data_IF_276585130761
#
_entry.id   IF_276585130761
#
_cell.length_a   1.000
_cell.length_b   1.000
_cell.length_c   1.000
_cell.angle_alpha   90.00
_cell.angle_beta   90.00
_cell.angle_gamma   90.00
#
_symmetry.space_group_name_H-M   'P 1'
#
loop_
_entity.id
_entity.type
_entity.pdbx_description
1 polymer ?
#
# COMPACT_ATOMS: atom_id res chain seq x y z
N UNK A 1 14.16 -19.81 29.33
CA UNK A 1 13.52 -19.30 29.55
C UNK A 1 12.77 -19.42 29.22
N UNK A 2 11.94 -19.20 29.10
CA UNK A 2 10.79 -19.94 28.63
C UNK A 2 10.42 -18.63 28.23
N UNK A 3 9.56 -18.58 27.09
CA UNK A 3 9.37 -17.55 26.62
C UNK A 3 7.94 -17.60 27.04
N UNK A 4 7.42 -16.70 27.16
CA UNK A 4 6.44 -16.88 27.14
C UNK A 4 5.57 -16.90 26.03
N UNK A 5 4.92 -17.06 26.55
CA UNK A 5 4.03 -17.49 25.82
C UNK A 5 3.63 -16.96 25.15
N UNK A 6 3.63 -16.44 24.97
CA UNK A 6 2.30 -15.88 24.35
C UNK A 6 1.88 -15.84 24.40
N UNK A 7 1.42 -15.53 24.22
CA UNK A 7 0.78 -15.13 24.39
C UNK A 7 -0.05 -15.29 23.80
N UNK A 8 -0.84 -15.36 23.87
CA UNK A 8 -1.60 -15.73 23.27
C UNK A 8 -2.57 -15.30 23.26
N UNK A 9 -3.36 -15.20 22.44
CA UNK A 9 -4.02 -14.81 21.96
C UNK A 9 -4.87 -14.73 22.27
N UNK A 10 -5.17 -14.30 22.39
CA UNK A 10 -5.55 -14.28 22.79
C UNK A 10 -6.30 -14.34 22.60
N UNK A 11 -7.40 -14.71 22.79
CA UNK A 11 -7.19 -14.13 22.55
C UNK A 11 -7.71 -14.35 21.96
N UNK A 12 -8.22 -13.88 21.65
CA UNK A 12 -8.92 -13.84 21.13
C UNK A 12 -8.96 -13.62 20.12
N UNK A 13 -9.22 -13.09 20.31
CA UNK A 13 -9.05 -13.06 19.40
C UNK A 13 -8.74 -12.74 18.40
N UNK A 14 -9.08 -12.33 18.21
CA UNK A 14 -8.49 -12.09 17.60
C UNK A 14 -8.75 -12.29 16.43
N UNK A 15 -8.39 -11.96 17.04
CA UNK A 15 -7.24 -11.98 15.88
C UNK A 15 -6.77 -12.25 15.64
N UNK A 16 -6.17 -12.90 15.90
CA UNK A 16 -5.69 -12.31 15.30
C UNK A 16 -5.62 -12.56 14.74
N UNK A 17 -4.67 -12.72 15.04
CA UNK A 17 -4.36 -12.70 14.67
C UNK A 17 -3.16 -12.42 14.50
N UNK A 18 -3.14 -12.78 14.15
CA UNK A 18 -2.11 -12.67 14.91
C UNK A 18 -1.47 -12.57 15.01
N UNK A 19 -1.01 -12.99 15.50
CA UNK A 19 -0.37 -12.82 16.30
C UNK A 19 0.95 -12.16 16.12
N UNK A 20 1.64 -12.89 16.60
CA UNK A 20 2.62 -12.75 16.33
C UNK A 20 2.60 -12.19 15.10
N UNK A 21 3.01 -11.07 15.49
CA UNK A 21 3.40 -10.27 14.23
C UNK A 21 4.76 -11.34 13.40
N UNK A 22 4.74 -11.33 12.30
CA UNK A 22 5.51 -11.83 11.53
C UNK A 22 6.62 -10.22 11.09
N UNK A 23 8.03 -10.05 11.24
CA UNK A 23 8.76 -8.97 10.98
C UNK A 23 8.25 -8.43 9.66
N UNK A 24 8.10 -7.53 9.20
CA UNK A 24 8.37 -6.82 7.93
C UNK A 24 9.59 -7.35 7.31
N UNK A 25 9.54 -7.43 5.78
CA UNK A 25 10.36 -8.15 4.79
C UNK A 25 11.58 -6.86 4.72
N UNK A 26 12.75 -7.20 5.00
CA UNK A 26 13.70 -6.17 4.45
C UNK A 26 14.20 -6.75 3.06
N UNK A 27 14.27 -5.54 2.68
CA UNK A 27 14.80 -5.92 0.87
C UNK A 27 14.09 -5.76 -0.16
N UNK A 28 12.56 -5.37 0.52
CA UNK A 28 11.41 -5.09 -0.67
C UNK A 28 12.11 -3.37 -0.47
N UNK A 29 12.16 -2.29 -2.00
CA UNK A 29 12.90 -1.32 -2.01
C UNK A 29 11.15 -0.38 -1.55
N UNK A 30 11.83 0.63 -0.72
CA UNK A 30 11.12 1.60 -0.14
C UNK A 30 9.99 1.03 0.47
N UNK A 31 10.15 -0.06 1.62
CA UNK A 31 9.23 -0.41 2.26
C UNK A 31 8.73 0.91 3.06
N UNK A 32 7.14 0.77 3.08
CA UNK A 32 6.89 1.40 4.29
C UNK A 32 5.33 0.62 4.83
N UNK A 33 5.30 0.74 5.97
CA UNK A 33 4.10 0.10 6.69
C UNK A 33 3.80 1.69 7.55
N UNK A 34 2.13 1.34 6.55
CA UNK A 34 1.44 2.52 7.09
C UNK A 34 0.76 2.57 8.57
N UNK A 35 0.11 1.21 8.88
CA UNK A 35 -0.41 0.59 10.28
C UNK A 35 -0.57 -1.11 10.51
N UNK A 36 -1.37 -0.81 10.86
CA UNK A 36 -1.54 -2.99 10.94
C UNK A 36 -2.05 -3.23 9.66
N UNK A 37 -2.68 -2.89 9.00
CA UNK A 37 -3.12 -3.36 8.06
C UNK A 37 -2.38 -3.16 6.71
N UNK A 38 -2.14 -2.18 6.82
CA UNK A 38 -1.62 -1.60 5.08
C UNK A 38 -0.20 -1.46 5.24
N UNK A 39 0.48 -2.13 4.17
CA UNK A 39 1.45 -1.99 4.09
C UNK A 39 2.38 -1.61 2.56
N UNK A 40 3.29 -0.48 1.96
CA UNK A 40 3.50 -0.25 1.04
C UNK A 40 5.11 -0.09 0.46
N UNK A 41 5.53 -0.24 -1.08
CA UNK A 41 6.42 -0.41 -1.60
C UNK A 41 6.89 -0.13 -2.85
N UNK A 42 7.88 0.18 -3.20
CA UNK A 42 8.31 0.09 -4.74
C UNK A 42 8.19 -1.23 -5.19
N UNK A 43 8.17 -1.78 -6.59
CA UNK A 43 8.16 -3.05 -7.22
C UNK A 43 9.01 -4.36 -6.72
N UNK A 44 7.59 -4.76 -6.11
CA UNK A 44 8.00 -6.31 -5.79
C UNK A 44 8.57 -7.44 -6.52
N UNK A 45 9.66 -8.26 -5.80
CA UNK A 45 9.83 -9.02 -7.14
C UNK A 45 8.85 -10.55 -6.97
N UNK A 46 8.89 -11.55 -7.50
CA UNK A 46 7.71 -12.08 -7.28
C UNK A 46 8.58 -13.10 -5.96
N UNK A 47 9.33 -13.28 -5.38
CA UNK A 47 10.32 -13.90 -4.26
C UNK A 47 9.23 -13.06 -2.71
N UNK A 48 9.20 -11.81 -3.32
CA UNK A 48 9.10 -10.82 -2.07
C UNK A 48 7.27 -10.38 -2.21
N UNK A 49 6.83 -10.48 -3.50
CA UNK A 49 5.65 -10.73 -2.90
C UNK A 49 4.99 -12.11 -2.31
N UNK A 50 5.92 -13.43 -2.44
CA UNK A 50 5.52 -14.15 -1.29
C UNK A 50 5.90 -14.26 0.24
N UNK A 51 7.03 -13.09 0.10
CA UNK A 51 6.72 -12.51 1.69
C UNK A 51 5.81 -12.05 2.34
N UNK A 52 4.84 -11.24 1.13
CA UNK A 52 4.02 -10.03 1.73
C UNK A 52 3.08 -11.03 2.05
N UNK A 53 2.69 -11.86 1.18
CA UNK A 53 1.50 -12.61 1.20
C UNK A 53 2.00 -13.93 2.81
N UNK A 54 3.25 -13.90 3.11
CA UNK A 54 3.17 -14.37 4.41
C UNK A 54 2.94 -13.78 5.50
N UNK A 55 2.65 -12.22 5.23
CA UNK A 55 2.19 -11.25 6.53
C UNK A 55 0.66 -11.03 6.19
N UNK A 56 0.09 -11.86 5.63
CA UNK A 56 -1.58 -11.88 5.86
C UNK A 56 -2.32 -11.59 4.77
N UNK A 57 -1.08 -10.47 3.54
CA UNK A 57 -2.10 -9.64 2.69
C UNK A 57 -2.76 -10.87 1.79
N UNK A 58 -3.77 -10.93 1.44
CA UNK A 58 -4.25 -11.24 0.14
C UNK A 58 -4.73 -10.33 -0.93
N UNK A 59 -4.34 -8.84 -0.63
CA UNK A 59 -4.78 -8.09 -1.99
C UNK A 59 -3.71 -7.16 -2.37
N UNK A 60 -3.52 -7.46 -3.28
CA UNK A 60 -2.27 -6.26 -3.98
C UNK A 60 -2.29 -5.21 -5.24
N UNK A 61 -2.60 -3.73 -4.60
CA UNK A 61 -2.96 -2.96 -5.70
C UNK A 61 -1.85 -2.15 -6.13
N UNK A 62 -1.59 -2.13 -7.48
CA UNK A 62 -0.69 -1.49 -8.11
C UNK A 62 -0.80 -0.37 -8.86
N UNK A 63 -0.44 0.50 -8.63
CA UNK A 63 -0.45 2.05 -9.09
C UNK A 63 0.58 2.00 -10.14
N UNK A 64 1.25 0.97 -10.67
CA UNK A 64 2.64 1.46 -11.77
C UNK A 64 1.75 1.23 -12.87
N UNK A 65 2.74 1.68 -13.85
CA UNK A 65 2.19 0.95 -15.44
C UNK A 65 2.97 -0.24 -15.41
N UNK A 66 2.21 -1.24 -16.01
CA UNK A 66 2.87 -2.52 -16.32
C UNK A 66 4.28 -2.22 -17.78
N UNK A 67 4.22 -1.33 -18.54
CA UNK A 67 5.30 -0.84 -19.28
C UNK A 67 6.40 -0.67 -19.11
N UNK A 68 6.42 -0.29 -17.49
CA UNK A 68 7.54 0.37 -17.36
C UNK A 68 8.82 -0.58 -16.85
N UNK A 69 10.05 -0.74 -17.28
CA UNK A 69 10.92 -1.52 -17.70
C UNK A 69 11.19 -2.64 -16.17
N UNK A 70 11.08 -1.53 -15.05
CA UNK A 70 11.11 -2.57 -13.94
C UNK A 70 9.89 -3.00 -13.37
N UNK A 71 8.56 -3.02 -14.10
CA UNK A 71 7.37 -3.45 -13.77
C UNK A 71 7.91 -5.55 -13.74
N UNK A 72 7.67 -6.00 -12.96
CA UNK A 72 7.54 -7.57 -13.11
C UNK A 72 6.63 -7.81 -14.20
N UNK A 73 6.98 -8.65 -14.46
CA UNK A 73 6.75 -9.40 -16.01
C UNK A 73 4.94 -10.00 -15.43
N UNK A 74 3.61 -9.77 -15.92
CA UNK A 74 3.04 -10.85 -15.65
C UNK A 74 2.44 -10.57 -13.77
N UNK A 75 2.74 -9.88 -13.47
CA UNK A 75 2.32 -9.99 -11.67
C UNK A 75 0.84 -9.97 -11.50
N UNK A 76 0.01 -10.16 -12.56
CA UNK A 76 -1.06 -10.56 -12.22
C UNK A 76 -1.14 -12.18 -11.98
N UNK A 77 -0.88 -12.93 -13.01
CA UNK A 77 -0.70 -13.80 -12.92
C UNK A 77 0.18 -14.62 -11.50
N UNK A 78 1.37 -13.89 -11.00
CA UNK A 78 2.12 -14.02 -9.89
C UNK A 78 1.42 -14.17 -8.73
N UNK A 79 0.85 -13.22 -8.25
CA UNK A 79 -0.26 -13.22 -7.28
C UNK A 79 -1.50 -13.47 -7.35
N UNK A 80 -2.27 -14.23 -8.65
CA UNK A 80 -3.07 -15.50 -8.34
C UNK A 80 -2.53 -16.68 -7.83
N UNK A 81 -1.41 -16.99 -8.39
CA UNK A 81 -0.86 -18.00 -8.38
C UNK A 81 -0.34 -18.17 -6.42
N UNK A 82 -0.02 -17.33 -5.99
CA UNK A 82 0.10 -17.03 -4.73
C UNK A 82 -1.28 -17.27 -3.71
N UNK A 83 -2.32 -17.20 -4.44
CA UNK A 83 -3.37 -17.06 -4.02
C UNK A 83 -4.03 -15.90 -3.38
N UNK A 84 -3.59 -14.57 -3.66
CA UNK A 84 -3.91 -13.05 -3.74
C UNK A 84 -4.73 -12.49 -4.99
N UNK A 85 -5.31 -11.28 -4.55
CA UNK A 85 -6.42 -10.66 -5.47
C UNK A 85 -5.15 -9.51 -6.06
N UNK A 86 -5.32 -9.25 -7.41
CA UNK A 86 -4.60 -8.41 -7.95
C UNK A 86 -5.62 -7.24 -8.10
N UNK A 87 -5.16 -5.98 -8.12
CA UNK A 87 -6.07 -4.68 -8.44
C UNK A 87 -5.05 -3.65 -9.41
N UNK A 88 -5.32 -3.28 -10.31
CA UNK A 88 -3.87 -2.49 -10.98
C UNK A 88 -4.90 -1.52 -11.55
N UNK A 89 -4.11 -0.06 -10.98
CA UNK A 89 -5.07 1.34 -11.18
C UNK A 89 -3.59 1.96 -11.60
N UNK A 90 -3.78 2.02 -13.32
CA UNK A 90 -2.35 2.19 -13.65
C UNK A 90 -2.24 3.70 -13.45
N UNK A 91 -1.22 4.40 -13.01
CA UNK A 91 -1.61 6.00 -13.08
C UNK A 91 -0.12 6.52 -13.69
N UNK A 92 -0.12 7.10 -14.55
CA UNK A 92 0.82 7.82 -14.96
C UNK A 92 1.80 8.70 -14.51
N UNK A 93 2.64 8.76 -14.39
CA UNK A 93 3.72 9.27 -13.52
C UNK A 93 3.64 10.55 -13.99
N UNK A 94 3.32 10.99 -15.55
CA UNK A 94 3.48 11.98 -15.93
C UNK A 94 2.38 13.21 -15.98
N UNK A 95 1.14 12.12 -15.51
CA UNK A 95 0.08 12.97 -15.60
C UNK A 95 -0.97 11.66 -14.82
N UNK A 96 -0.70 12.36 -13.02
CA UNK A 96 -2.08 11.92 -12.52
C UNK A 96 -3.05 12.30 -12.48
N UNK A 97 -4.18 11.59 -12.42
CA UNK A 97 -5.37 12.06 -12.54
C UNK A 97 -6.34 12.06 -11.52
N UNK A 98 -7.34 13.07 -11.57
CA UNK A 98 -8.40 12.63 -10.20
C UNK A 98 -9.32 11.55 -10.59
N UNK A 99 -9.72 11.02 -11.79
CA UNK A 99 -10.35 10.00 -11.77
C UNK A 99 -9.17 8.37 -11.26
N UNK A 100 -8.18 8.61 -11.37
CA UNK A 100 -7.36 7.45 -10.84
C UNK A 100 -7.49 7.71 -9.52
N UNK A 101 -7.63 8.87 -8.95
CA UNK A 101 -7.64 9.33 -7.24
C UNK A 101 -9.35 8.63 -6.95
N UNK A 102 -9.90 9.01 -7.60
CA UNK A 102 -11.19 8.09 -7.19
C UNK A 102 -11.16 6.87 -7.47
N UNK A 103 -10.74 6.30 -8.07
CA UNK A 103 -10.66 4.56 -8.49
C UNK A 103 -9.74 4.40 -7.14
N UNK A 104 -8.90 4.79 -6.84
CA UNK A 104 -8.23 4.83 -5.94
C UNK A 104 -9.28 4.58 -4.12
N UNK A 105 -9.34 5.66 -4.41
CA UNK A 105 -10.31 5.85 -3.26
C UNK A 105 -11.22 4.71 -2.73
N UNK A 106 -11.91 4.30 -3.78
CA UNK A 106 -12.97 3.06 -3.98
C UNK A 106 -12.49 1.92 -3.74
N UNK A 107 -11.48 1.87 -4.35
CA UNK A 107 -10.61 0.58 -3.72
C UNK A 107 -10.17 0.37 -2.47
N UNK A 108 -9.95 0.87 -2.07
CA UNK A 108 -9.44 1.31 -0.23
C UNK A 108 -10.87 1.09 0.12
N UNK A 109 -12.13 1.82 -0.05
CA UNK A 109 -13.12 1.44 0.93
C UNK A 109 -13.67 0.30 0.78
N UNK A 110 -13.11 -0.50 -0.74
CA UNK A 110 -14.18 -2.26 -0.38
C UNK A 110 -12.98 -2.83 0.64
N UNK A 111 -11.63 -2.40 0.35
CA UNK A 111 -10.44 -3.07 1.33
C UNK A 111 -10.52 -2.66 2.91
N UNK A 112 -11.33 -2.14 3.18
CA UNK A 112 -11.09 -1.34 4.37
C UNK A 112 -10.89 -1.92 5.59
N UNK A 113 -11.20 -3.76 5.40
CA UNK A 113 -10.80 -4.49 6.75
C UNK A 113 -10.33 -5.38 6.63
N UNK A 114 -9.23 -5.30 5.62
CA UNK A 114 -8.48 -6.43 5.35
C UNK A 114 -7.08 -5.87 5.28
N UNK A 115 -5.99 -6.94 4.93
CA UNK A 115 -4.73 -6.38 4.87
C UNK A 115 -4.44 -6.03 3.51
N UNK A 116 -3.72 -5.42 3.40
CA UNK A 116 -3.42 -4.66 1.28
C UNK A 116 -2.60 -4.43 1.50
N UNK A 117 -1.53 -4.36 0.48
CA UNK A 117 -0.38 -3.92 0.34
C UNK A 117 -0.65 -3.15 -0.99
N UNK A 118 0.17 -1.91 -1.03
CA UNK A 118 -0.30 -0.96 -2.51
C UNK A 118 1.71 -0.90 -2.57
N UNK A 119 1.43 -0.95 -4.26
CA UNK A 119 2.84 -0.73 -4.41
C UNK A 119 2.68 0.01 -5.75
N UNK A 120 3.74 0.82 -6.16
CA UNK A 120 3.96 1.38 -7.72
C UNK A 120 5.60 0.88 -7.89
N UNK A 121 5.83 1.72 -8.59
CA UNK A 121 7.71 1.26 -9.03
C UNK A 121 8.82 1.62 -7.74
N UNK A 122 8.20 2.87 -7.34
CA UNK A 122 9.22 3.57 -6.29
C UNK A 122 8.25 3.55 -5.09
N UNK A 123 7.18 3.90 -4.65
CA UNK A 123 6.47 4.02 -3.85
C UNK A 123 6.02 5.70 -3.89
N UNK A 124 6.37 6.36 -4.60
CA UNK A 124 6.31 7.74 -4.56
C UNK A 124 4.85 7.96 -5.11
N UNK A 125 4.21 7.42 -6.27
CA UNK A 125 2.80 7.78 -6.67
C UNK A 125 2.06 7.00 -5.44
N UNK A 126 2.77 5.88 -4.79
CA UNK A 126 1.35 5.39 -3.59
C UNK A 126 1.30 6.97 -2.20
N UNK A 127 2.41 7.21 -2.32
CA UNK A 127 2.78 7.78 -0.93
C UNK A 127 1.93 9.33 -1.38
N UNK A 128 2.05 9.87 -2.43
CA UNK A 128 1.03 10.95 -3.06
C UNK A 128 -0.54 10.63 -2.57
N UNK A 129 -0.75 9.28 -3.19
CA UNK A 129 -2.17 8.78 -3.52
C UNK A 129 -2.98 8.94 -1.55
N UNK A 130 -2.00 8.07 -0.62
CA UNK A 130 -2.17 8.35 0.25
C UNK A 130 -2.56 9.09 1.33
N UNK A 131 -1.53 10.45 0.88
CA UNK A 131 -1.23 11.74 1.44
C UNK A 131 -2.93 12.05 1.46
N UNK A 132 -3.40 11.75 -0.39
CA UNK A 132 -4.80 12.88 -0.33
C UNK A 132 -5.68 12.11 0.63
N UNK A 133 -5.89 10.37 0.82
CA UNK A 133 -6.66 9.80 1.04
C UNK A 133 -7.03 9.98 2.66
N UNK A 134 -6.03 10.07 2.89
CA UNK A 134 -5.80 10.29 4.69
C UNK A 134 -5.88 11.10 4.91
N UNK A 135 -6.12 12.36 4.49
CA UNK A 135 -6.20 14.28 4.79
C UNK A 135 -7.73 14.16 4.22
N UNK A 136 -8.03 13.53 3.21
CA UNK A 136 -9.43 13.99 2.70
C UNK A 136 -10.67 13.16 3.00
N UNK A 137 -10.00 11.40 2.95
CA UNK A 137 -10.96 10.56 3.31
C UNK A 137 -11.32 10.12 4.33
N UNK A 138 -10.26 9.93 5.02
CA UNK A 138 -10.13 9.35 6.69
C UNK A 138 -9.68 10.90 7.76
N UNK A 139 -9.84 11.82 7.14
CA UNK A 139 -9.97 13.41 8.06
C UNK A 139 -8.35 13.03 9.01
N UNK A 140 -7.52 12.01 9.10
CA UNK A 140 -6.34 12.59 9.38
C UNK A 140 -5.62 13.89 9.01
N UNK A 141 -4.86 13.89 10.67
CA UNK A 141 -4.12 15.53 10.82
C UNK A 141 -3.51 15.29 9.47
N UNK A 142 -3.30 16.62 9.24
CA UNK A 142 -2.68 16.87 7.65
C UNK A 142 -0.90 16.76 7.89
N UNK A 143 -0.74 17.61 9.01
CA UNK A 143 0.85 17.41 9.17
C UNK A 143 1.19 15.98 9.76
N UNK A 144 0.34 14.73 10.06
CA UNK A 144 0.54 13.40 9.97
C UNK A 144 1.04 12.69 8.85
N UNK A 145 -0.44 13.20 8.22
CA UNK A 145 -0.57 12.77 6.38
C UNK A 145 0.67 12.83 5.88
N UNK A 146 1.37 14.38 5.93
CA UNK A 146 2.40 14.84 5.02
C UNK A 146 4.06 14.30 5.84
N UNK A 147 3.79 14.09 7.01
CA UNK A 147 4.60 13.44 7.22
C UNK A 147 4.83 11.67 6.90
N UNK A 148 4.41 11.07 6.77
CA UNK A 148 4.10 9.83 6.05
C UNK A 148 4.46 9.62 4.87
N UNK A 149 3.90 10.90 4.05
CA UNK A 149 4.45 11.23 2.71
C UNK A 149 5.97 11.51 2.33
N UNK A 150 6.58 12.29 3.36
CA UNK A 150 7.22 12.92 3.02
C UNK A 150 8.57 11.83 3.53
N UNK A 151 8.13 10.74 4.70
CA UNK A 151 9.67 10.13 4.45
C UNK A 151 9.87 8.81 3.44
N UNK A 152 9.02 8.70 2.25
CA UNK A 152 8.85 8.71 0.84
C UNK A 152 9.87 9.29 0.00
N UNK A 153 8.98 10.67 0.24
CA UNK A 153 9.86 11.61 -0.94
C UNK A 153 8.69 13.27 -0.80
N UNK A 154 9.43 13.89 -1.25
CA UNK A 154 9.11 15.44 -1.10
C UNK A 154 8.45 15.66 -2.90
N UNK A 155 7.16 15.21 -3.64
CA UNK A 155 6.43 15.78 -4.45
C UNK A 155 6.72 17.10 -5.19
N UNK A 156 7.10 16.79 -6.08
CA UNK A 156 7.59 18.31 -7.36
C UNK A 156 6.92 18.25 -8.31
N UNK A 157 6.94 19.34 -9.21
CA UNK A 157 6.10 20.03 -10.28
C UNK A 157 4.60 18.98 -10.52
N UNK A 158 4.13 18.70 -11.02
CA UNK A 158 2.96 18.12 -11.37
C UNK A 158 2.35 16.74 -10.24
N UNK A 159 2.86 16.64 -9.16
CA UNK A 159 3.11 16.25 -8.05
C UNK A 159 2.77 16.77 -7.10
N UNK A 160 3.51 17.87 -6.90
CA UNK A 160 3.51 18.71 -6.04
C UNK A 160 1.77 19.15 -6.20
N UNK A 161 1.41 19.49 -6.91
CA UNK A 161 0.02 20.15 -7.53
C UNK A 161 -1.21 18.85 -7.16
N UNK A 162 -0.52 18.11 -7.49
CA UNK A 162 -1.44 16.57 -7.20
C UNK A 162 -1.55 16.67 -6.14
N UNK A 163 -1.00 16.98 -4.86
CA UNK A 163 -0.90 16.55 -3.44
C UNK A 163 -1.78 17.60 -3.23
N UNK A 164 -2.17 19.14 -3.25
CA UNK A 164 -2.47 20.42 -2.85
C UNK A 164 -3.81 19.99 -3.58
N UNK A 165 -4.16 19.21 -4.25
CA UNK A 165 -5.92 19.34 -4.87
C UNK A 165 -6.58 18.81 -3.68
N UNK A 166 -7.85 19.20 -3.53
CA UNK A 166 -8.60 18.66 -2.54
C UNK A 166 -9.64 17.83 -3.32
N UNK A 167 -10.38 16.48 -2.79
CA UNK A 167 -11.48 15.86 -3.36
C UNK A 167 -12.68 16.90 -3.82
N UNK A 168 -13.28 16.61 -4.89
CA UNK A 168 -14.42 17.15 -4.51
C UNK A 168 -15.36 16.78 -3.93
N UNK A 169 -16.20 17.72 -3.21
CA UNK A 169 -16.77 17.30 -1.99
C UNK A 169 -18.71 17.02 -3.01
N UNK A 170 -19.25 15.88 -2.90
CA UNK A 170 -20.58 15.79 -3.51
C UNK A 170 -21.52 15.31 -2.44
#
# INVERSE_FOLDING_TARGET
MKMPAPIKPGAGSKRSYGVFPMADPEGIYNWHRLDDRITTSGQPTEAQLAEIRGLGVRHIVNLGLHTHEKALPDEAATVDRLGMTYIHIPVDFQNPTEQDFRQFCAVMERLKDVPVHVHCIANARVSAFFYRFRRDVLGMDEARARAEMEAVWRPKGIWAEFVKRRGEKT
#
